data_IF_727546359224
#
_entry.id   IF_727546359224
#
_cell.length_a   1.000
_cell.length_b   1.000
_cell.length_c   1.000
_cell.angle_alpha   90.00
_cell.angle_beta   90.00
_cell.angle_gamma   90.00
#
_symmetry.space_group_name_H-M   'P 1'
#
loop_
_entity.id
_entity.type
_entity.pdbx_description
1 polymer ?
#
# COMPACT_ATOMS: atom_id res chain seq x y z
N UNK A 1 37.92 52.05 26.50
CA UNK A 1 38.44 51.43 25.09
C UNK A 1 39.00 50.17 25.01
N UNK A 2 39.54 49.87 25.79
CA UNK A 2 40.18 47.95 25.75
C UNK A 2 38.38 46.83 25.65
N UNK A 3 37.46 47.14 25.64
CA UNK A 3 36.41 46.38 25.34
C UNK A 3 35.77 45.98 24.16
N UNK A 4 35.64 47.47 23.50
CA UNK A 4 35.51 47.49 21.94
C UNK A 4 36.03 46.97 21.10
N UNK A 5 37.17 47.12 21.43
CA UNK A 5 38.23 46.62 20.61
C UNK A 5 38.56 44.86 20.58
N UNK A 6 38.18 43.91 21.46
CA UNK A 6 37.62 42.54 21.71
C UNK A 6 36.64 42.62 20.91
N UNK A 7 35.70 43.23 21.07
CA UNK A 7 34.23 42.76 20.15
C UNK A 7 34.10 42.84 18.66
N UNK A 8 35.16 43.88 18.34
CA UNK A 8 35.39 43.69 16.92
C UNK A 8 35.94 42.67 16.30
N UNK A 9 37.08 42.57 16.87
CA UNK A 9 37.97 41.30 16.58
C UNK A 9 37.18 40.19 16.34
N UNK A 10 36.56 39.98 17.43
CA UNK A 10 35.59 38.31 17.50
C UNK A 10 34.41 38.39 16.14
N UNK A 11 33.86 39.69 15.73
CA UNK A 11 32.92 39.82 14.90
C UNK A 11 33.69 39.56 13.73
N UNK A 12 34.83 40.62 13.62
CA UNK A 12 35.36 40.62 11.70
C UNK A 12 36.41 39.02 12.41
N UNK A 13 36.55 38.14 13.09
CA UNK A 13 36.98 36.50 12.63
C UNK A 13 35.74 36.00 12.17
N UNK A 14 34.46 36.13 12.88
CA UNK A 14 33.24 35.10 12.39
C UNK A 14 32.84 35.49 11.16
N UNK A 15 32.30 36.49 11.10
CA UNK A 15 31.97 37.24 9.87
C UNK A 15 33.29 36.84 8.68
N UNK A 16 34.14 37.01 8.58
CA UNK A 16 35.45 36.42 7.76
C UNK A 16 35.53 35.22 7.69
N UNK A 17 34.96 34.40 8.55
CA UNK A 17 34.99 32.68 8.75
C UNK A 17 33.57 32.26 7.52
N UNK A 18 32.59 33.35 8.16
CA UNK A 18 31.67 33.19 7.28
C UNK A 18 31.22 33.26 5.58
N UNK A 19 31.97 34.28 5.56
CA UNK A 19 32.25 34.96 4.09
C UNK A 19 33.29 33.88 3.40
N UNK A 20 34.13 33.38 3.74
CA UNK A 20 35.29 32.70 3.47
C UNK A 20 34.36 31.32 3.19
N UNK A 21 33.59 30.58 4.41
CA UNK A 21 32.73 29.20 3.98
C UNK A 21 31.81 29.39 3.41
N UNK A 22 31.32 30.79 3.06
CA UNK A 22 29.87 31.09 1.91
C UNK A 22 30.55 31.27 0.56
N UNK A 23 31.78 31.88 0.63
CA UNK A 23 32.72 32.28 -1.09
C UNK A 23 33.11 30.90 -1.35
N UNK A 24 33.00 30.03 -0.27
CA UNK A 24 34.19 28.41 -0.93
C UNK A 24 33.35 27.52 -1.15
N UNK A 25 31.99 27.68 -0.43
CA UNK A 25 30.96 26.87 -1.10
C UNK A 25 30.19 27.83 -1.85
N UNK A 26 30.33 28.70 -2.72
CA UNK A 26 29.68 29.13 -3.65
C UNK A 26 30.65 28.59 -4.62
N UNK A 27 31.48 29.34 -4.54
CA UNK A 27 32.76 28.68 -6.02
C UNK A 27 32.92 27.42 -6.18
N UNK A 28 32.40 26.23 -4.76
CA UNK A 28 32.58 24.95 -5.28
C UNK A 28 30.75 24.37 -5.74
N UNK A 29 30.16 24.88 -5.48
CA UNK A 29 28.51 25.05 -6.05
C UNK A 29 28.47 25.71 -7.33
N UNK A 30 29.11 26.69 -7.55
CA UNK A 30 29.45 27.51 -9.16
C UNK A 30 30.22 26.12 -10.20
N UNK A 31 31.15 25.74 -9.47
CA UNK A 31 31.96 24.72 -10.51
C UNK A 31 31.81 23.28 -10.79
N UNK A 32 30.82 22.79 -9.62
CA UNK A 32 29.83 21.30 -9.47
C UNK A 32 28.49 21.91 -9.63
N UNK A 33 27.94 22.79 -10.08
CA UNK A 33 26.46 23.37 -10.14
C UNK A 33 25.73 22.04 -11.25
N UNK A 34 26.53 21.73 -12.40
CA UNK A 34 25.88 20.78 -13.37
C UNK A 34 25.87 19.22 -13.12
N UNK A 35 27.06 18.80 -12.12
CA UNK A 35 26.93 17.71 -11.44
C UNK A 35 25.65 18.00 -10.31
N UNK A 36 25.83 18.59 -9.30
CA UNK A 36 24.42 19.08 -8.64
C UNK A 36 23.45 19.15 -9.09
N UNK A 37 22.63 19.56 -10.14
CA UNK A 37 21.51 19.18 -10.94
C UNK A 37 21.41 18.44 -11.41
N UNK A 38 22.29 17.62 -12.15
CA UNK A 38 22.14 16.00 -12.81
C UNK A 38 21.60 15.32 -11.40
N UNK A 39 22.47 15.54 -10.27
CA UNK A 39 22.12 14.63 -8.82
C UNK A 39 20.77 14.85 -8.46
N UNK A 40 20.55 15.67 -8.42
CA UNK A 40 19.36 16.72 -7.68
C UNK A 40 17.74 15.64 -8.78
N UNK A 41 18.25 16.05 -10.11
CA UNK A 41 17.48 15.58 -10.82
C UNK A 41 17.12 13.58 -10.84
N UNK A 42 18.40 13.43 -10.67
CA UNK A 42 18.55 11.60 -10.34
C UNK A 42 17.61 11.62 -9.23
N UNK A 43 17.79 12.00 -8.20
CA UNK A 43 17.04 11.69 -7.12
C UNK A 43 15.76 12.06 -6.90
N UNK A 44 15.41 12.55 -7.82
CA UNK A 44 13.91 13.11 -7.40
C UNK A 44 13.41 12.35 -8.42
N UNK A 45 13.98 11.66 -9.70
CA UNK A 45 13.07 10.84 -10.72
C UNK A 45 13.06 9.13 -9.76
N UNK A 46 14.27 8.98 -9.18
CA UNK A 46 14.05 7.93 -7.91
C UNK A 46 13.08 8.09 -6.84
N UNK A 47 12.93 9.38 -6.44
CA UNK A 47 12.36 9.34 -5.05
C UNK A 47 10.52 9.14 -6.20
N UNK A 48 10.49 9.62 -6.59
CA UNK A 48 8.87 9.34 -7.77
C UNK A 48 8.33 7.92 -8.02
N UNK A 49 9.33 7.74 -8.20
CA UNK A 49 9.63 5.95 -8.81
C UNK A 49 9.02 5.27 -7.67
N UNK A 50 9.94 5.27 -6.32
CA UNK A 50 9.76 5.03 -5.10
C UNK A 50 8.80 5.37 -4.84
N UNK A 51 7.76 6.21 -4.88
CA UNK A 51 6.31 6.74 -4.36
C UNK A 51 5.58 6.16 -5.41
N UNK A 52 5.65 6.17 -6.83
CA UNK A 52 5.09 5.45 -7.24
C UNK A 52 4.55 4.13 -6.70
N UNK A 53 5.35 3.16 -6.98
CA UNK A 53 5.46 2.16 -6.50
C UNK A 53 4.74 1.94 -5.11
N UNK A 54 5.23 2.47 -4.06
CA UNK A 54 4.40 2.50 -3.14
C UNK A 54 2.93 2.79 -2.79
N UNK A 55 2.23 3.67 -3.68
CA UNK A 55 1.12 3.84 -3.73
C UNK A 55 0.25 3.27 -4.97
N UNK A 56 1.19 2.47 -5.71
CA UNK A 56 -0.08 1.86 -7.02
C UNK A 56 -0.05 0.38 -5.34
N UNK A 57 0.76 0.11 -4.73
CA UNK A 57 0.48 -1.38 -3.46
C UNK A 57 -0.08 -0.75 -2.80
N UNK A 58 0.34 0.11 -1.98
CA UNK A 58 -1.13 0.16 -0.77
C UNK A 58 -2.49 0.79 -1.66
N UNK A 59 -2.91 0.97 -2.64
CA UNK A 59 -3.95 1.06 -3.60
C UNK A 59 -4.81 -0.47 -3.69
N UNK A 60 -3.56 -1.30 -4.33
CA UNK A 60 -4.04 -2.63 -4.32
C UNK A 60 -4.36 -3.41 -2.85
N UNK A 61 -3.85 -2.94 -1.45
CA UNK A 61 -3.97 -3.66 -0.83
C UNK A 61 -5.30 -2.76 -0.22
N UNK A 62 -5.89 -1.72 -0.53
CA UNK A 62 -7.10 -1.24 0.05
C UNK A 62 -8.28 -1.56 -1.30
N UNK A 63 -7.74 -2.23 -2.48
CA UNK A 63 -9.01 -2.58 -3.12
C UNK A 63 -9.66 -4.15 -3.03
N UNK A 64 -8.02 -4.90 -2.54
CA UNK A 64 -8.12 -6.20 -2.21
C UNK A 64 -9.05 -6.44 -0.44
N UNK A 65 -8.50 -5.37 0.13
CA UNK A 65 -9.28 -5.49 1.61
C UNK A 65 -10.89 -5.10 1.22
N UNK A 66 -11.39 -4.39 0.07
CA UNK A 66 -12.92 -4.14 0.07
C UNK A 66 -13.06 -5.37 -0.71
N UNK A 67 -12.85 -6.06 -1.30
CA UNK A 67 -13.01 -7.28 -2.01
C UNK A 67 -13.12 -8.54 -1.05
N UNK A 68 -12.59 -8.55 -0.24
CA UNK A 68 -12.07 -9.49 0.68
C UNK A 68 -13.28 -9.23 1.34
N UNK A 69 -13.62 -8.06 2.42
CA UNK A 69 -14.68 -7.65 3.22
C UNK A 69 -16.42 -7.89 2.22
N UNK A 70 -16.45 -7.78 1.10
CA UNK A 70 -17.75 -8.54 0.84
C UNK A 70 -18.01 -9.80 0.31
N UNK A 71 -16.66 -10.09 0.13
CA UNK A 71 -16.72 -11.97 0.15
C UNK A 71 -16.99 -13.05 0.62
N UNK A 72 -16.54 -12.34 2.29
CA UNK A 72 -16.74 -12.74 3.87
C UNK A 72 -18.20 -12.01 4.08
N UNK A 73 -18.97 -11.37 3.47
CA UNK A 73 -20.16 -10.60 3.92
C UNK A 73 -21.21 -11.74 2.75
N UNK A 74 -20.90 -12.09 1.72
CA UNK A 74 -21.56 -12.78 0.13
C UNK A 74 -21.58 -14.42 1.25
N UNK A 75 -20.74 -14.84 2.07
CA UNK A 75 -20.24 -16.39 2.62
C UNK A 75 -21.04 -16.27 3.71
N UNK A 76 -21.01 -15.18 4.60
CA UNK A 76 -22.39 -14.52 6.04
C UNK A 76 -23.70 -14.50 5.58
N UNK A 77 -23.81 -14.34 4.55
CA UNK A 77 -25.27 -14.19 4.10
C UNK A 77 -26.32 -15.30 4.50
N UNK A 78 -27.89 -14.48 4.68
CA UNK A 78 -28.21 -15.72 5.41
C UNK A 78 -28.65 -17.07 4.20
N UNK A 79 -28.88 -17.99 4.60
CA UNK A 79 -29.93 -19.15 3.59
C UNK A 79 -31.59 -18.61 4.12
N UNK A 80 -32.23 -18.49 3.03
CA UNK A 80 -33.37 -18.48 2.62
C UNK A 80 -34.36 -19.74 3.45
N UNK A 81 -35.14 -19.40 4.48
CA UNK A 81 -36.12 -20.59 4.82
C UNK A 81 -36.96 -21.26 3.89
N UNK A 82 -37.15 -22.26 3.82
CA UNK A 82 -37.68 -23.29 3.37
C UNK A 82 -39.56 -22.60 3.28
N UNK A 83 -39.78 -21.97 1.84
CA UNK A 83 -41.13 -21.57 2.03
C UNK A 83 -41.20 -20.10 2.10
N UNK A 84 -40.00 -19.48 2.62
CA UNK A 84 -40.43 -18.12 2.65
C UNK A 84 -40.27 -17.15 1.96
N UNK A 85 -40.87 -16.01 0.73
CA UNK A 85 -40.51 -15.27 -0.46
C UNK A 85 -38.92 -14.66 -0.08
N UNK A 86 -38.38 -14.45 -1.16
CA UNK A 86 -37.15 -13.43 -1.33
C UNK A 86 -37.76 -12.06 -0.66
N UNK A 87 -37.32 -11.49 0.28
CA UNK A 87 -37.53 -10.39 0.60
C UNK A 87 -36.28 -9.62 -0.35
N UNK A 88 -37.44 -8.20 -0.55
CA UNK A 88 -36.39 -7.50 -2.10
C UNK A 88 -35.43 -6.62 -1.34
N UNK A 89 -35.14 -6.27 -0.18
CA UNK A 89 -33.91 -5.51 0.78
C UNK A 89 -33.15 -6.41 2.06
N UNK A 90 -33.54 -7.77 1.91
CA UNK A 90 -32.46 -8.79 2.65
C UNK A 90 -31.90 -10.04 1.65
N UNK A 91 -31.08 -9.67 0.70
CA UNK A 91 -30.32 -10.86 -0.10
C UNK A 91 -30.25 -11.87 0.87
N UNK A 92 -30.69 -13.28 0.09
CA UNK A 92 -30.55 -14.30 0.82
C UNK A 92 -30.05 -15.92 -0.55
N UNK A 93 -29.46 -16.40 0.23
CA UNK A 93 -29.05 -17.42 -0.94
C UNK A 93 -30.36 -18.69 -0.80
N UNK A 94 -30.10 -19.54 -1.79
CA UNK A 94 -31.20 -20.24 -2.04
C UNK A 94 -30.94 -21.52 -1.33
N UNK A 95 -29.42 -21.49 -1.18
CA UNK A 95 -29.00 -23.08 -0.77
C UNK A 95 -27.24 -22.61 -0.03
N UNK A 96 -26.79 -22.95 1.00
CA UNK A 96 -25.39 -23.25 1.42
C UNK A 96 -24.76 -23.61 0.53
N UNK A 97 -25.01 -23.73 -0.86
CA UNK A 97 -24.06 -24.32 -1.90
C UNK A 97 -23.75 -23.38 -3.02
N UNK A 98 -25.05 -23.01 -2.87
CA UNK A 98 -25.13 -21.79 -3.95
C UNK A 98 -24.45 -20.61 -3.41
N UNK A 99 -24.39 -20.04 -1.86
CA UNK A 99 -23.37 -19.19 -1.06
C UNK A 99 -22.26 -19.59 -0.73
N UNK A 100 -21.66 -20.36 -1.15
CA UNK A 100 -20.62 -21.51 -1.00
C UNK A 100 -19.49 -21.38 -2.29
N UNK A 101 -20.30 -21.04 -3.72
CA UNK A 101 -20.10 -21.34 -4.89
C UNK A 101 -19.81 -19.73 -5.18
N UNK A 102 -20.75 -18.68 -4.82
CA UNK A 102 -20.54 -17.36 -5.36
C UNK A 102 -19.63 -16.45 -4.05
N UNK A 103 -19.23 -17.03 -2.93
CA UNK A 103 -18.13 -16.76 -2.58
C UNK A 103 -16.92 -17.58 -2.92
N UNK A 104 -16.69 -18.70 -3.16
CA UNK A 104 -15.70 -19.35 -3.74
C UNK A 104 -15.20 -18.30 -4.86
N UNK A 105 -15.74 -17.86 -5.71
CA UNK A 105 -15.50 -17.42 -7.07
C UNK A 105 -14.75 -15.69 -6.78
N UNK A 106 -15.39 -15.34 -5.41
CA UNK A 106 -14.92 -13.97 -5.33
C UNK A 106 -13.78 -13.86 -4.56
N UNK A 107 -13.67 -15.37 -3.55
CA UNK A 107 -11.83 -15.22 -3.27
C UNK A 107 -10.79 -15.90 -4.30
N UNK A 108 -11.58 -16.77 -5.40
CA UNK A 108 -10.77 -16.78 -6.13
C UNK A 108 -10.23 -15.68 -7.19
N UNK A 109 -11.54 -14.78 -7.84
CA UNK A 109 -10.73 -13.04 -8.37
C UNK A 109 -9.93 -12.41 -7.13
N UNK A 110 -9.71 -12.52 -5.95
CA UNK A 110 -9.04 -11.95 -5.07
C UNK A 110 -7.82 -12.50 -5.02
N UNK A 111 -7.47 -13.92 -5.25
CA UNK A 111 -5.89 -14.29 -5.33
C UNK A 111 -5.63 -14.16 -6.96
N UNK A 112 -6.49 -14.42 -8.00
CA UNK A 112 -5.78 -14.38 -8.77
C UNK A 112 -5.24 -12.65 -9.29
N UNK A 113 -6.20 -11.45 -8.82
CA UNK A 113 -5.82 -10.14 -9.10
C UNK A 113 -4.99 -9.69 -8.13
N UNK A 114 -4.56 -9.70 -7.04
CA UNK A 114 -4.05 -9.38 -6.10
C UNK A 114 -3.13 -10.54 -5.21
N UNK A 115 -2.27 -11.24 -5.83
CA UNK A 115 -1.53 -12.16 -5.87
C UNK A 115 -0.34 -12.35 -4.11
N UNK A 116 -0.23 -10.60 -4.30
CA UNK A 116 0.87 -10.16 -2.89
C UNK A 116 0.40 -9.40 -1.81
N UNK A 117 -1.09 -9.51 -1.92
CA UNK A 117 -1.94 -8.27 -1.02
C UNK A 117 -1.84 -10.16 0.38
N UNK A 118 -2.03 -9.05 1.66
CA UNK A 118 -2.30 -9.65 2.97
C UNK A 118 -3.69 -10.17 2.32
N UNK A 119 -4.47 -9.45 2.06
CA UNK A 119 -6.26 -9.94 1.18
C UNK A 119 -6.36 -11.31 0.92
N UNK A 120 -5.05 -11.45 -0.07
CA UNK A 120 -5.35 -12.57 -1.03
C UNK A 120 -4.87 -13.77 0.10
N UNK A 121 -3.91 -13.42 1.14
CA UNK A 121 -3.33 -14.99 1.97
C UNK A 121 -4.76 -15.16 2.66
N UNK A 122 -5.70 -14.49 3.32
CA UNK A 122 -7.10 -14.92 3.77
C UNK A 122 -7.71 -15.35 2.78
N UNK A 123 -8.17 -14.66 1.32
CA UNK A 123 -8.60 -15.18 0.43
C UNK A 123 -8.98 -16.35 -0.02
N UNK A 124 -6.99 -16.79 -0.34
CA UNK A 124 -6.61 -18.44 -0.06
C UNK A 124 -7.09 -19.42 0.79
N UNK A 125 -7.20 -19.22 2.17
CA UNK A 125 -7.46 -19.55 3.59
C UNK A 125 -9.12 -20.17 2.79
N UNK A 126 -9.76 -18.73 2.49
CA UNK A 126 -11.45 -19.19 2.82
C UNK A 126 -11.75 -19.76 1.17
N UNK A 127 -10.83 -19.98 0.36
CA UNK A 127 -11.13 -20.49 -1.27
C UNK A 127 -10.89 -21.99 -0.79
N UNK A 128 -10.18 -22.21 0.34
CA UNK A 128 -10.20 -23.99 0.89
C UNK A 128 -11.40 -24.38 1.53
N UNK A 129 -11.31 -23.26 2.30
CA UNK A 129 -12.56 -23.61 3.48
C UNK A 129 -14.12 -23.66 2.68
N UNK A 130 -14.62 -23.04 1.45
CA UNK A 130 -15.34 -22.58 0.61
C UNK A 130 -15.45 -23.93 -0.45
N UNK A 131 -14.15 -24.49 -0.76
CA UNK A 131 -13.82 -25.58 -1.57
C UNK A 131 -14.29 -26.71 -0.91
N UNK A 132 -14.36 -26.82 0.67
CA UNK A 132 -14.53 -28.26 1.82
C UNK A 132 -15.86 -28.08 1.36
N UNK A 133 -16.48 -27.20 1.76
CA UNK A 133 -17.79 -26.55 1.45
C UNK A 133 -19.11 -27.07 0.84
N UNK A 134 -17.93 -27.35 -0.41
CA UNK A 134 -18.71 -27.33 -1.70
C UNK A 134 -17.82 -29.34 -1.85
N UNK A 135 -18.09 -29.77 -1.40
CA UNK A 135 -17.47 -31.08 -1.44
C UNK A 135 -16.16 -31.32 -2.08
N UNK A 136 -15.15 -30.20 -2.62
CA UNK A 136 -13.82 -30.74 -3.30
C UNK A 136 -12.81 -30.64 -2.29
N UNK A 137 -11.85 -31.57 -1.51
CA UNK A 137 -11.31 -31.59 -0.77
C UNK A 137 -10.22 -31.40 -1.06
N UNK A 138 -9.69 -32.27 -2.44
CA UNK A 138 -8.77 -32.22 -3.29
C UNK A 138 -8.12 -30.35 -3.48
N UNK A 139 -9.08 -29.85 -4.01
CA UNK A 139 -9.20 -28.60 -3.81
C UNK A 139 -8.78 -27.68 -2.42
N UNK A 140 -9.53 -28.02 -1.57
CA UNK A 140 -9.16 -27.30 -0.75
C UNK A 140 -7.85 -28.35 0.23
N UNK A 141 -6.96 -28.87 0.07
CA UNK A 141 -5.66 -29.61 0.32
C UNK A 141 -4.87 -28.71 -0.25
N UNK A 142 -4.89 -27.97 -1.77
CA UNK A 142 -4.01 -27.32 -2.39
C UNK A 142 -4.24 -26.01 -1.95
N UNK A 143 -4.66 -25.30 -1.63
CA UNK A 143 -4.87 -24.12 -0.96
C UNK A 143 -4.91 -23.81 0.08
N UNK A 144 -4.67 -24.99 1.42
CA UNK A 144 -3.90 -24.61 2.84
C UNK A 144 -3.02 -25.01 2.83
#
# INVERSE_FOLDING_TARGET
MRAETRHRLKQDRFSRATIEAAEATAHWTVEHKGKLIIGSVVVIVLAAAILGILYRLNQQDQEASAKLSQAVRTLDTPIQPEGTPAQPDFPSFISSKERATQAHKQFEQIVTQYPHTHSAGFARYFLGLTSSQLGDNAAAEREL
#
